data_IF_767673208276
#
_entry.id   IF_767673208276
#
_cell.length_a   1.000
_cell.length_b   1.000
_cell.length_c   1.000
_cell.angle_alpha   90.00
_cell.angle_beta   90.00
_cell.angle_gamma   90.00
#
_symmetry.space_group_name_H-M   'P 1'
#
loop_
_entity.id
_entity.type
_entity.pdbx_description
1 polymer ?
#
# COMPACT_ATOMS: atom_id res chain seq x y z
N UNK A 1 -10.42 -21.54 3.11
CA UNK A 1 -10.41 -20.17 2.00
C UNK A 1 -11.84 -20.63 1.46
N UNK A 2 -12.66 -19.51 1.62
CA UNK A 2 -13.91 -19.92 1.11
C UNK A 2 -13.37 -17.93 0.45
N UNK A 3 -13.72 -18.59 -0.99
CA UNK A 3 -13.31 -17.22 -2.10
C UNK A 3 -14.85 -16.22 -1.76
N UNK A 4 -14.81 -15.07 -1.40
CA UNK A 4 -16.28 -14.82 -1.43
C UNK A 4 -15.81 -13.08 -2.42
N UNK A 5 -15.04 -12.97 -3.74
CA UNK A 5 -14.71 -12.33 -4.01
C UNK A 5 -15.84 -11.93 -4.84
N UNK A 6 -17.13 -12.76 -5.33
CA UNK A 6 -18.07 -12.72 -5.96
C UNK A 6 -19.50 -12.77 -5.05
N UNK A 7 -19.69 -12.53 -3.56
CA UNK A 7 -20.56 -12.70 -2.66
C UNK A 7 -21.29 -11.28 -3.18
N UNK A 8 -21.95 -11.41 -2.06
CA UNK A 8 -22.85 -9.71 -1.79
C UNK A 8 -22.18 -8.57 -2.28
N UNK A 9 -21.18 -9.13 -1.22
CA UNK A 9 -20.24 -7.88 -0.92
C UNK A 9 -19.26 -7.62 -1.95
N UNK A 10 -19.05 -8.16 -3.24
CA UNK A 10 -18.08 -8.13 -4.08
C UNK A 10 -17.61 -6.65 -4.51
N UNK A 11 -18.71 -5.72 -4.09
CA UNK A 11 -18.11 -4.21 -4.87
C UNK A 11 -17.03 -3.72 -2.97
N UNK A 12 -17.18 -4.10 -2.20
CA UNK A 12 -16.28 -3.66 -1.17
C UNK A 12 -15.00 -4.20 -1.18
N UNK A 13 -14.53 -4.91 -2.10
CA UNK A 13 -13.98 -6.20 -2.32
C UNK A 13 -12.96 -5.54 -3.27
N UNK A 14 -14.09 -5.28 -4.50
CA UNK A 14 -13.30 -4.35 -5.58
C UNK A 14 -12.77 -3.32 -5.33
N UNK A 15 -13.35 -2.20 -4.64
CA UNK A 15 -13.37 -1.12 -4.27
C UNK A 15 -11.85 -0.79 -2.95
N UNK A 16 -11.79 -1.82 -1.95
CA UNK A 16 -10.40 -2.04 -1.66
C UNK A 16 -9.48 -2.26 -2.78
N UNK A 17 -9.50 -3.56 -3.31
CA UNK A 17 -8.84 -3.81 -4.33
C UNK A 17 -8.22 -2.86 -5.42
N UNK A 18 -9.27 -1.88 -5.98
CA UNK A 18 -8.31 -0.47 -6.43
C UNK A 18 -8.17 0.61 -5.87
N UNK A 19 -8.22 0.50 -4.32
CA UNK A 19 -7.83 1.81 -3.96
C UNK A 19 -6.32 1.18 -2.92
N UNK A 20 -6.78 0.45 -2.49
CA UNK A 20 -5.23 -0.34 -1.74
C UNK A 20 -4.72 -0.93 -2.69
N UNK A 21 -4.73 -1.21 -3.36
CA UNK A 21 -3.67 -2.19 -4.57
C UNK A 21 -3.37 -1.36 -5.71
N UNK A 22 -4.20 -1.33 -6.72
CA UNK A 22 -4.17 -1.06 -7.95
C UNK A 22 -3.39 0.55 -7.91
N UNK A 23 -4.37 0.92 -7.39
CA UNK A 23 -4.06 2.71 -7.18
C UNK A 23 -2.36 2.97 -7.03
N UNK A 24 -2.49 2.67 -5.55
CA UNK A 24 -1.30 2.47 -5.26
C UNK A 24 0.20 1.96 -6.09
N UNK A 25 0.30 0.90 -6.18
CA UNK A 25 1.18 0.15 -7.35
C UNK A 25 1.50 1.20 -8.61
N UNK A 26 0.46 1.45 -8.74
CA UNK A 26 0.38 2.00 -10.66
C UNK A 26 1.02 3.41 -9.85
N UNK A 27 1.08 4.28 -9.08
CA UNK A 27 1.32 5.81 -9.09
C UNK A 27 2.82 5.48 -8.34
N UNK A 28 2.96 4.80 -7.50
CA UNK A 28 4.32 4.13 -7.15
C UNK A 28 5.15 4.09 -8.53
N UNK A 29 4.78 2.91 -8.79
CA UNK A 29 5.45 2.42 -10.29
C UNK A 29 5.77 3.40 -11.32
N UNK A 30 4.62 4.74 -11.71
CA UNK A 30 4.92 5.93 -12.10
C UNK A 30 6.07 6.87 -11.34
N UNK A 31 6.04 7.05 -10.30
CA UNK A 31 6.63 7.68 -9.36
C UNK A 31 7.94 7.23 -9.53
N UNK A 32 8.47 6.05 -9.16
CA UNK A 32 10.18 5.77 -8.84
C UNK A 32 10.69 5.89 -10.11
N UNK A 33 10.11 6.12 -11.06
CA UNK A 33 10.84 6.24 -12.66
C UNK A 33 11.46 7.67 -12.79
N UNK A 34 11.16 8.58 -11.82
CA UNK A 34 11.61 9.84 -11.89
C UNK A 34 12.21 10.27 -10.37
N UNK A 35 11.84 9.75 -9.35
CA UNK A 35 12.82 9.97 -8.00
C UNK A 35 14.13 9.19 -7.73
N UNK A 36 14.71 9.43 -6.97
CA UNK A 36 15.70 8.57 -6.28
C UNK A 36 14.83 7.45 -5.25
N UNK A 37 15.26 6.09 -4.92
CA UNK A 37 14.87 5.29 -4.55
C UNK A 37 14.89 5.49 -2.95
N UNK A 38 15.59 6.60 -2.36
CA UNK A 38 15.83 7.16 -1.01
C UNK A 38 14.90 7.95 -0.82
N UNK A 39 14.03 8.78 -1.69
CA UNK A 39 13.56 9.89 -1.79
C UNK A 39 12.13 9.26 -1.78
N UNK A 40 11.96 8.25 -2.66
CA UNK A 40 10.49 7.49 -2.91
C UNK A 40 10.74 6.62 -1.67
N UNK A 41 11.41 5.80 -0.70
CA UNK A 41 11.23 4.90 0.40
C UNK A 41 11.25 6.02 1.69
N UNK A 42 11.41 7.63 1.62
CA UNK A 42 11.01 8.41 2.58
C UNK A 42 9.76 8.47 2.54
N UNK A 43 9.16 9.43 1.39
CA UNK A 43 7.58 9.66 1.07
C UNK A 43 6.96 8.39 1.17
N UNK A 44 7.60 6.59 1.13
CA UNK A 44 6.54 5.60 2.03
C UNK A 44 6.40 6.06 3.27
N UNK A 45 7.93 6.33 3.81
CA UNK A 45 7.76 5.73 5.25
C UNK A 45 6.44 6.93 6.07
N UNK A 46 6.16 8.16 5.12
CA UNK A 46 5.41 9.25 5.95
C UNK A 46 3.92 8.48 5.85
N UNK A 47 3.48 6.66 5.65
CA UNK A 47 2.59 6.49 5.62
C UNK A 47 1.55 6.97 7.13
N UNK A 48 2.46 6.06 8.00
CA UNK A 48 2.10 6.17 9.41
C UNK A 48 1.56 7.61 9.56
N UNK A 49 2.21 8.71 9.26
CA UNK A 49 1.85 10.50 10.02
C UNK A 49 0.39 10.22 8.94
N UNK A 50 -0.16 10.00 7.92
CA UNK A 50 -1.19 9.98 7.24
C UNK A 50 -2.37 9.04 8.10
N UNK A 51 -1.63 7.55 8.15
CA UNK A 51 -2.15 6.86 8.95
C UNK A 51 -3.33 7.67 10.29
N UNK A 52 -1.89 8.40 11.23
CA UNK A 52 -2.37 9.00 12.24
C UNK A 52 -3.27 10.25 12.28
N UNK A 53 -3.52 10.91 11.07
CA UNK A 53 -4.33 11.72 10.96
C UNK A 53 -5.81 11.47 10.97
N UNK A 54 -5.46 10.43 9.52
CA UNK A 54 -7.23 9.96 8.76
C UNK A 54 -7.83 8.90 9.87
N UNK A 55 -7.22 8.18 10.82
CA UNK A 55 -7.60 7.54 11.73
C UNK A 55 -8.24 8.52 12.89
N UNK A 56 -7.62 9.53 13.29
CA UNK A 56 -8.51 10.50 14.21
C UNK A 56 -9.62 10.75 13.76
N UNK A 57 -10.01 10.95 12.59
CA UNK A 57 -11.47 11.50 11.59
C UNK A 57 -12.33 10.27 11.63
N UNK A 58 -12.01 9.22 11.01
CA UNK A 58 -12.51 8.23 10.65
C UNK A 58 -12.73 7.20 11.60
N UNK A 59 -12.00 6.49 12.59
CA UNK A 59 -12.28 5.70 13.45
C UNK A 59 -12.57 6.19 15.29
N UNK A 60 -13.22 5.71 15.41
CA UNK A 60 -13.50 5.68 17.08
C UNK A 60 -12.74 5.47 18.17
N UNK A 61 -11.74 4.73 17.72
CA UNK A 61 -10.94 3.94 18.86
C UNK A 61 -9.42 4.53 18.77
N UNK A 62 -9.01 5.29 17.68
CA UNK A 62 -7.57 5.57 17.22
C UNK A 62 -7.28 7.13 17.03
N UNK A 63 -8.02 8.09 18.29
CA UNK A 63 -7.78 9.40 18.14
C UNK A 63 -6.28 9.50 18.81
N UNK A 64 -6.06 10.78 18.45
CA UNK A 64 -4.57 11.47 18.23
C UNK A 64 -4.14 11.57 19.73
N UNK A 65 -3.51 11.43 20.05
CA UNK A 65 -3.24 11.45 21.33
C UNK A 65 -1.29 12.04 21.02
N UNK A 66 -0.55 12.79 22.53
CA UNK A 66 0.94 13.44 22.26
C UNK A 66 1.56 12.11 22.16
N UNK A 67 1.14 10.78 22.85
CA UNK A 67 2.51 9.90 23.24
C UNK A 67 2.50 9.09 21.63
N UNK A 68 1.60 8.86 20.71
CA UNK A 68 0.98 8.85 19.49
C UNK A 68 2.25 9.28 18.19
N UNK A 69 1.66 10.68 18.58
CA UNK A 69 2.06 11.92 17.36
C UNK A 69 3.47 11.70 17.33
N UNK A 70 4.14 12.12 18.96
CA UNK A 70 5.41 12.25 19.39
C UNK A 70 6.23 11.18 18.65
N UNK A 71 5.79 9.41 18.94
CA UNK A 71 6.54 8.58 18.41
C UNK A 71 6.44 8.37 16.89
N UNK A 72 5.57 8.64 16.21
CA UNK A 72 5.16 9.09 14.51
C UNK A 72 6.10 9.85 13.85
N UNK A 73 6.27 11.44 14.64
CA UNK A 73 7.51 11.97 14.45
C UNK A 73 8.63 11.95 14.05
N UNK A 74 9.08 11.03 15.73
CA UNK A 74 10.54 11.03 15.93
C UNK A 74 10.68 9.29 15.24
N UNK A 75 9.87 8.60 14.39
CA UNK A 75 10.08 7.54 13.61
C UNK A 75 10.40 8.13 12.20
N UNK A 76 9.55 9.17 11.93
CA UNK A 76 9.76 9.88 10.78
C UNK A 76 10.92 10.47 10.58
N UNK A 77 11.67 11.21 11.23
CA UNK A 77 12.65 12.36 11.38
C UNK A 77 14.01 11.36 11.49
N UNK A 78 13.64 9.87 12.25
CA UNK A 78 15.01 9.06 11.96
C UNK A 78 15.30 8.62 10.47
N UNK A 79 13.97 8.28 9.56
CA UNK A 79 14.55 7.86 8.42
C UNK A 79 14.70 8.96 7.47
N UNK A 80 14.02 10.56 7.40
CA UNK A 80 14.17 11.29 6.90
C UNK A 80 15.96 11.29 7.56
N UNK A 81 16.28 11.71 8.62
CA UNK A 81 17.82 11.53 8.65
C UNK A 81 18.43 10.86 8.01
N UNK A 82 18.37 9.49 8.35
CA UNK A 82 19.00 8.02 7.66
C UNK A 82 19.10 8.75 5.61
N UNK A 83 18.25 9.24 5.13
CA UNK A 83 18.19 9.20 3.57
C UNK A 83 18.21 10.78 3.21
N UNK A 84 18.49 11.49 4.33
CA UNK A 84 19.26 13.01 4.14
C UNK A 84 20.44 13.49 3.21
N UNK A 85 21.39 12.88 3.39
CA UNK A 85 22.52 12.94 2.67
C UNK A 85 22.36 13.23 0.81
N UNK A 86 21.46 12.22 0.72
CA UNK A 86 21.57 12.07 -1.10
C UNK A 86 19.94 12.48 -1.17
N UNK A 87 19.32 13.03 -0.90
CA UNK A 87 17.68 13.62 -1.33
C UNK A 87 18.01 15.01 -2.43
N UNK A 88 18.12 14.88 -3.59
CA UNK A 88 17.97 15.80 -4.35
C UNK A 88 16.49 16.45 -4.96
N UNK A 89 16.24 17.09 -4.43
CA UNK A 89 14.32 17.42 -5.15
C UNK A 89 14.75 18.66 -5.64
N UNK A 90 14.37 17.88 -6.96
CA UNK A 90 14.30 19.38 -8.51
C UNK A 90 12.74 19.95 -8.79
N UNK A 91 12.85 20.48 -9.84
CA UNK A 91 11.44 20.85 -10.08
C UNK A 91 10.65 19.87 -10.71
N UNK A 92 11.84 19.08 -11.61
CA UNK A 92 11.41 18.01 -12.18
C UNK A 92 10.54 16.87 -11.41
N UNK A 93 10.85 16.75 -10.37
CA UNK A 93 10.63 15.18 -9.57
C UNK A 93 9.98 15.54 -8.50
N UNK A 94 9.26 16.84 -8.29
CA UNK A 94 8.59 17.30 -7.13
C UNK A 94 7.54 16.99 -7.74
N UNK A 95 6.38 16.42 -8.97
CA UNK A 95 5.06 16.52 -9.09
C UNK A 95 5.19 14.51 -8.66
N UNK A 96 6.36 13.70 -9.21
CA UNK A 96 6.63 12.22 -9.00
C UNK A 96 7.21 12.49 -7.36
N UNK A 97 7.07 12.88 -6.22
CA UNK A 97 7.05 12.97 -4.70
C UNK A 97 6.21 12.94 -4.86
N UNK A 98 5.20 13.93 -5.07
CA UNK A 98 3.50 14.09 -4.39
C UNK A 98 2.93 12.81 -4.95
N UNK A 99 2.87 12.12 -5.77
CA UNK A 99 2.53 11.56 -6.25
C UNK A 99 2.42 9.85 -5.55
N UNK A 100 3.95 9.52 -5.17
CA UNK A 100 4.62 8.96 -4.25
C UNK A 100 3.71 9.06 -2.89
N UNK A 101 3.81 10.03 -2.37
CA UNK A 101 2.84 10.10 -1.32
C UNK A 101 1.73 10.12 -0.77
N UNK A 102 0.54 11.11 -2.33
CA UNK A 102 -0.42 9.90 -2.18
C UNK A 102 -0.97 8.80 -2.68
N UNK A 103 0.04 8.17 -2.79
CA UNK A 103 0.02 6.26 -3.00
C UNK A 103 0.42 6.06 -1.69
N UNK A 104 1.04 6.48 -0.80
CA UNK A 104 1.32 6.14 0.55
C UNK A 104 -0.12 6.43 1.41
N UNK A 105 -1.18 7.67 0.87
CA UNK A 105 -2.10 7.84 1.85
C UNK A 105 -3.50 7.21 1.02
N UNK A 106 -3.01 6.11 -0.30
CA UNK A 106 -4.12 5.93 -1.00
C UNK A 106 -4.03 4.11 0.27
N UNK A 107 -2.60 3.43 0.39
CA UNK A 107 -2.67 3.27 1.07
C UNK A 107 -3.93 2.46 2.73
N UNK A 108 -3.36 4.12 3.23
CA UNK A 108 -4.46 4.48 4.57
C UNK A 108 -5.75 4.18 4.53
N UNK A 109 -6.60 4.89 3.39
CA UNK A 109 -7.68 4.99 2.77
C UNK A 109 -7.98 3.60 2.73
N UNK A 110 -7.56 2.75 1.99
CA UNK A 110 -7.79 0.88 1.56
C UNK A 110 -8.07 0.61 3.00
N UNK A 111 -7.19 0.50 3.81
CA UNK A 111 -6.79 0.17 5.08
C UNK A 111 -8.48 0.45 6.06
N UNK A 112 -9.25 1.72 6.06
CA UNK A 112 -10.02 2.19 6.78
C UNK A 112 -11.30 1.70 5.93
N UNK A 113 -11.04 1.41 4.96
CA UNK A 113 -12.46 0.99 4.21
C UNK A 113 -12.46 -0.72 4.36
N UNK A 114 -10.85 -1.35 4.35
CA UNK A 114 -11.47 -2.72 5.12
C UNK A 114 -11.73 -3.09 6.43
N UNK A 115 -11.82 -2.03 7.39
CA UNK A 115 -12.09 -2.25 8.98
C UNK A 115 -13.69 -2.29 8.63
N UNK A 116 -14.21 -2.00 7.71
CA UNK A 116 -16.11 -2.06 7.48
C UNK A 116 -16.46 -3.90 7.01
N UNK A 117 -15.42 -4.18 6.32
CA UNK A 117 -15.57 -5.39 6.23
C UNK A 117 -14.33 -6.29 7.45
N UNK A 118 -14.07 -5.96 8.81
CA UNK A 118 -13.66 -6.60 9.39
C UNK A 118 -13.86 -7.52 10.42
N UNK A 119 -15.16 -7.77 10.42
CA UNK A 119 -16.08 -9.20 10.60
C UNK A 119 -15.40 -10.21 9.91
N UNK A 120 -15.26 -10.54 8.84
CA UNK A 120 -15.05 -11.57 8.05
C UNK A 120 -13.66 -12.17 8.14
N UNK A 121 -13.53 -13.17 7.47
CA UNK A 121 -11.75 -14.52 8.16
C UNK A 121 -11.38 -13.06 6.94
N UNK A 122 -9.86 -13.53 7.72
CA UNK A 122 -8.91 -11.94 7.15
C UNK A 122 -8.27 -12.70 6.03
N UNK A 123 -8.28 -14.67 5.70
CA UNK A 123 -7.94 -14.85 4.45
C UNK A 123 -8.66 -15.36 3.29
N UNK A 124 -10.00 -14.84 3.61
CA UNK A 124 -11.40 -14.71 2.90
C UNK A 124 -11.51 -13.44 2.61
N UNK A 125 -10.91 -12.11 3.29
CA UNK A 125 -11.11 -10.76 2.74
C UNK A 125 -9.86 -10.29 1.67
N UNK A 126 -8.46 -10.83 2.26
CA UNK A 126 -7.44 -11.18 1.28
C UNK A 126 -7.48 -11.24 0.29
N UNK A 127 -7.96 -12.75 0.27
CA UNK A 127 -7.78 -13.69 -1.06
C UNK A 127 -8.70 -12.65 -2.13
N UNK A 128 -10.05 -12.39 -1.64
CA UNK A 128 -11.12 -11.51 -2.33
C UNK A 128 -10.75 -10.23 -3.10
N UNK A 129 -9.70 -9.51 -2.14
CA UNK A 129 -9.44 -8.34 -2.41
C UNK A 129 -8.36 -8.68 -3.72
N UNK A 130 -7.09 -9.27 -3.61
CA UNK A 130 -6.27 -9.53 -4.38
C UNK A 130 -6.88 -10.19 -5.96
N UNK A 131 -8.27 -11.35 -5.81
CA UNK A 131 -8.71 -11.16 -7.18
C UNK A 131 -8.99 -10.25 -7.88
N UNK A 132 -9.70 -9.34 -7.17
CA UNK A 132 -10.22 -8.14 -7.78
C UNK A 132 -9.12 -7.08 -8.24
N UNK A 133 -7.73 -6.93 -7.29
CA UNK A 133 -6.56 -6.43 -8.02
C UNK A 133 -6.26 -7.06 -9.04
N UNK A 134 -6.16 -8.23 -8.94
CA UNK A 134 -5.15 -8.94 -10.37
C UNK A 134 -6.77 -8.97 -11.59
N UNK A 135 -8.01 -8.59 -11.17
CA UNK A 135 -9.38 -8.62 -12.37
C UNK A 135 -8.89 -6.91 -12.82
N UNK A 136 -8.69 -5.89 -12.08
CA UNK A 136 -8.10 -4.51 -12.77
C UNK A 136 -6.97 -4.65 -13.51
N UNK A 137 -5.97 -5.18 -12.56
CA UNK A 137 -4.23 -5.44 -13.14
C UNK A 137 -4.00 -5.39 -14.74
N UNK A 138 -4.92 -6.77 -14.90
CA UNK A 138 -4.61 -7.74 -16.01
C UNK A 138 -4.80 -6.90 -17.24
N UNK A 139 -6.41 -6.32 -17.42
CA UNK A 139 -6.27 -5.40 -18.45
C UNK A 139 -5.53 -4.04 -18.58
N UNK A 140 -4.97 -3.30 -18.00
CA UNK A 140 -4.24 -2.26 -17.78
C UNK A 140 -2.66 -2.62 -18.12
N UNK A 141 -2.06 -3.92 -17.96
CA UNK A 141 -1.00 -4.36 -18.09
C UNK A 141 -0.95 -4.64 -19.40
N UNK A 142 -1.95 -5.43 -19.93
CA UNK A 142 -2.31 -5.91 -21.26
C UNK A 142 -1.96 -4.80 -22.26
N UNK A 143 -2.66 -4.05 -21.95
CA UNK A 143 -2.19 -2.48 -22.79
C UNK A 143 -1.36 -1.82 -22.71
N UNK A 144 -0.64 -1.47 -21.92
CA UNK A 144 0.27 -0.72 -21.50
C UNK A 144 1.65 -1.60 -21.48
N UNK A 145 1.75 -2.61 -21.01
CA UNK A 145 2.96 -3.20 -20.91
C UNK A 145 3.35 -4.38 -21.83
N UNK A 146 2.24 -4.80 -22.93
CA UNK A 146 2.30 -6.19 -23.87
C UNK A 146 3.46 -7.08 -22.93
N UNK A 147 3.28 -7.46 -22.33
CA UNK A 147 3.70 -8.87 -21.76
C UNK A 147 3.54 -10.01 -22.31
N UNK A 148 3.42 -10.11 -23.39
CA UNK A 148 3.72 -11.42 -24.51
C UNK A 148 4.69 -10.89 -25.30
N UNK A 149 5.01 -9.63 -25.21
CA UNK A 149 6.19 -9.39 -26.10
C UNK A 149 7.21 -9.43 -24.87
N UNK A 150 7.75 -9.82 -23.82
CA UNK A 150 8.73 -10.09 -23.13
C UNK A 150 9.29 -11.26 -23.04
N UNK A 151 10.59 -11.23 -23.06
CA UNK A 151 11.41 -12.58 -22.66
C UNK A 151 11.84 -12.50 -21.68
N UNK A 152 11.83 -12.24 -20.10
CA UNK A 152 12.02 -12.69 -19.29
C UNK A 152 13.27 -13.75 -18.81
N UNK A 153 14.27 -13.26 -18.49
CA UNK A 153 15.40 -14.55 -17.47
C UNK A 153 14.77 -14.79 -16.36
N UNK A 154 15.83 -16.34 -16.45
CA UNK A 154 15.02 -17.18 -15.40
C UNK A 154 14.89 -16.60 -14.17
N UNK A 155 15.83 -15.83 -13.42
CA UNK A 155 16.28 -14.68 -12.60
C UNK A 155 14.94 -14.03 -12.32
N UNK A 156 14.76 -13.03 -13.35
CA UNK A 156 13.62 -12.44 -13.58
C UNK A 156 12.36 -12.57 -13.17
N UNK A 157 12.05 -14.01 -13.79
CA UNK A 157 10.39 -14.39 -13.47
C UNK A 157 10.44 -15.29 -11.92
N UNK A 158 11.85 -15.67 -11.18
CA UNK A 158 11.81 -16.11 -9.83
C UNK A 158 11.91 -14.77 -8.91
N UNK A 159 11.78 -13.88 -9.37
CA UNK A 159 12.26 -12.46 -8.47
C UNK A 159 10.32 -11.80 -8.60
N UNK A 160 10.03 -11.94 -9.70
CA UNK A 160 8.58 -11.44 -10.10
C UNK A 160 7.54 -12.84 -9.06
N UNK A 161 7.96 -14.01 -9.61
CA UNK A 161 6.98 -14.93 -8.42
C UNK A 161 7.19 -14.80 -6.70
N UNK A 162 8.26 -14.64 -6.48
CA UNK A 162 8.68 -14.62 -5.11
C UNK A 162 7.88 -13.22 -4.35
N UNK A 163 8.38 -11.75 -5.64
CA UNK A 163 7.77 -10.73 -4.98
C UNK A 163 5.79 -10.80 -5.20
N UNK A 164 5.40 -11.85 -5.51
CA UNK A 164 3.84 -11.86 -5.99
C UNK A 164 3.69 -12.90 -4.44
N UNK A 165 3.92 -13.84 -4.75
CA UNK A 165 3.75 -14.88 -3.56
C UNK A 165 4.01 -14.48 -2.26
N UNK A 166 5.47 -14.16 -1.68
CA UNK A 166 6.14 -13.74 -0.61
C UNK A 166 5.23 -12.11 -0.39
N UNK A 167 5.81 -11.34 -0.65
CA UNK A 167 5.96 -9.68 -0.79
C UNK A 167 4.80 -9.59 -0.55
N UNK A 168 3.66 -10.06 -1.79
CA UNK A 168 2.65 -9.30 -2.35
C UNK A 168 1.46 -10.55 -1.15
N UNK A 169 1.56 -11.49 -1.50
CA UNK A 169 0.43 -12.62 -0.81
C UNK A 169 0.49 -12.91 0.73
N UNK A 170 1.61 -12.83 1.47
CA UNK A 170 2.16 -13.65 1.96
C UNK A 170 1.77 -12.16 3.41
N UNK A 171 2.52 -11.14 2.77
CA UNK A 171 2.57 -9.72 3.55
C UNK A 171 1.22 -9.20 3.68
N UNK A 172 0.26 -9.54 2.41
CA UNK A 172 -1.18 -9.11 2.96
C UNK A 172 -1.88 -10.02 3.59
N UNK A 173 -1.64 -10.80 3.96
CA UNK A 173 -2.14 -11.95 5.02
C UNK A 173 -2.15 -11.16 6.36
N UNK A 174 -0.62 -11.09 6.57
CA UNK A 174 -0.07 -10.67 8.07
C UNK A 174 -0.37 -9.19 8.19
N UNK A 175 -0.61 -8.39 7.29
CA UNK A 175 -1.47 -6.81 7.13
C UNK A 175 -2.34 -6.72 7.33
N UNK A 176 -3.24 -7.72 7.35
CA UNK A 176 -4.91 -7.98 7.28
C UNK A 176 -5.03 -8.05 8.95
N UNK A 177 -4.31 -9.17 9.80
CA UNK A 177 -4.41 -9.45 11.12
C UNK A 177 -3.47 -8.46 11.32
N UNK A 178 -2.81 -7.99 11.49
CA UNK A 178 -2.18 -6.86 12.39
C UNK A 178 -3.10 -5.57 12.37
N UNK A 179 -3.99 -5.32 11.06
CA UNK A 179 -4.59 -4.47 10.85
C UNK A 179 -5.91 -4.31 11.84
N UNK A 180 -6.72 -5.65 11.97
CA UNK A 180 -7.54 -6.17 12.60
C UNK A 180 -7.41 -5.86 14.11
N UNK A 181 -6.43 -6.55 14.51
CA UNK A 181 -5.80 -6.62 15.98
C UNK A 181 -5.75 -5.32 16.56
N UNK A 182 -4.45 -4.56 16.10
CA UNK A 182 -3.52 -3.55 16.33
C UNK A 182 -4.19 -1.81 15.78
N UNK A 183 -5.15 -2.04 15.18
CA UNK A 183 -5.87 -1.03 14.20
C UNK A 183 -4.96 -0.22 13.28
N UNK A 184 -5.32 0.59 12.45
CA UNK A 184 -4.82 1.29 11.16
C UNK A 184 -3.50 2.04 11.56
N UNK A 185 -3.46 2.43 13.03
CA UNK A 185 -1.59 3.30 12.59
C UNK A 185 -0.96 2.59 13.32
N UNK A 186 -1.06 1.33 13.94
CA UNK A 186 -0.33 0.46 14.50
C UNK A 186 0.39 -0.55 12.56
N UNK A 187 -0.65 -0.72 12.04
CA UNK A 187 -0.16 -1.70 10.80
C UNK A 187 0.54 -0.63 9.88
N UNK A 188 0.08 0.29 9.75
CA UNK A 188 0.61 1.80 8.85
C UNK A 188 2.25 1.69 9.11
N UNK A 189 2.79 1.46 10.32
CA UNK A 189 4.03 1.45 10.67
C UNK A 189 5.05 0.03 10.52
N UNK A 190 4.09 -0.98 9.84
CA UNK A 190 4.71 -2.15 9.58
C UNK A 190 4.29 -3.07 8.22
N UNK A 191 4.14 -1.81 7.28
CA UNK A 191 3.72 -1.92 5.76
C UNK A 191 4.64 -1.62 5.17
#
# INVERSE_FOLDING_TARGET
IKIEAFSKDWHWFALIGLVNLVIPFFLIAYGVQKVQSNLAAILMASTPLSATVLAHFFTSNEKINFTKTFGVLLGFSGIVFLFSDNILINENNFLSALIIFFASTFYVIGGLLTLKISNKKNENVTASILIWGVIFLIPITALTEKPWNLNPSLDSTISVVYLGVVATGLAWLLRFRILKNNGLVFQAQVA
#
